data_IF_389822748986
#
_entry.id   IF_389822748986
#
_cell.length_a   1.000
_cell.length_b   1.000
_cell.length_c   1.000
_cell.angle_alpha   90.00
_cell.angle_beta   90.00
_cell.angle_gamma   90.00
#
_symmetry.space_group_name_H-M   'P 1'
#
loop_
_entity.id
_entity.type
_entity.pdbx_description
1 polymer ?
#
# COMPACT_ATOMS: atom_id res chain seq x y z
N UNK A 1 -54.91 -30.83 12.06
CA UNK A 1 -55.04 -29.15 10.94
C UNK A 1 -53.79 -28.61 10.94
N UNK A 2 -53.92 -28.37 9.42
CA UNK A 2 -52.61 -28.11 8.68
C UNK A 2 -51.97 -26.75 9.14
N UNK A 3 -50.54 -27.09 8.47
CA UNK A 3 -49.58 -26.32 9.23
C UNK A 3 -49.06 -24.82 8.69
N UNK A 4 -48.36 -23.66 9.23
CA UNK A 4 -48.30 -22.80 8.62
C UNK A 4 -47.30 -21.70 9.21
N UNK A 5 -46.77 -22.16 9.82
CA UNK A 5 -45.91 -21.19 10.48
C UNK A 5 -44.35 -21.77 10.40
N UNK A 6 -43.46 -22.90 9.82
CA UNK A 6 -42.23 -23.27 9.59
C UNK A 6 -41.61 -22.65 8.47
N UNK A 7 -41.84 -21.35 8.18
CA UNK A 7 -41.41 -21.34 6.83
C UNK A 7 -41.31 -19.57 6.21
N UNK A 8 -40.32 -19.27 7.30
CA UNK A 8 -40.24 -17.65 6.94
C UNK A 8 -38.86 -17.20 7.84
N UNK A 9 -38.64 -18.38 8.88
CA UNK A 9 -37.36 -17.74 9.52
C UNK A 9 -36.05 -18.46 8.57
N UNK A 10 -36.11 -19.29 7.21
CA UNK A 10 -34.90 -19.71 6.99
C UNK A 10 -34.51 -18.79 5.62
N UNK A 11 -34.74 -17.51 5.64
CA UNK A 11 -34.43 -16.47 4.02
C UNK A 11 -33.51 -15.43 4.47
N UNK A 12 -33.03 -14.77 5.56
CA UNK A 12 -32.04 -14.02 5.52
C UNK A 12 -31.21 -13.64 6.66
N UNK A 13 -30.15 -14.65 7.00
CA UNK A 13 -28.96 -14.97 7.11
C UNK A 13 -28.13 -15.73 6.44
N UNK A 14 -28.07 -15.38 5.02
CA UNK A 14 -27.04 -15.72 4.06
C UNK A 14 -25.99 -14.84 3.33
N UNK A 15 -26.01 -13.37 4.41
CA UNK A 15 -25.34 -13.10 3.40
C UNK A 15 -24.59 -12.26 4.47
N UNK A 16 -23.22 -12.81 5.16
CA UNK A 16 -22.17 -12.33 6.37
C UNK A 16 -20.98 -12.99 6.23
N UNK A 17 -20.17 -11.73 5.73
CA UNK A 17 -18.79 -12.41 6.31
C UNK A 17 -18.23 -13.18 4.94
N UNK A 18 -17.94 -12.70 3.59
CA UNK A 18 -16.34 -13.09 3.17
C UNK A 18 -15.35 -13.15 3.86
N UNK A 19 -14.78 -13.94 4.55
CA UNK A 19 -13.69 -14.80 4.85
C UNK A 19 -12.28 -14.20 3.99
N UNK A 20 -12.10 -13.77 3.42
CA UNK A 20 -10.23 -13.57 3.00
C UNK A 20 -9.67 -12.89 3.94
N UNK A 21 -9.02 -13.53 4.63
CA UNK A 21 -7.37 -13.59 4.75
C UNK A 21 -6.28 -14.41 4.68
N UNK A 22 -5.91 -14.49 3.17
CA UNK A 22 -5.05 -15.19 2.71
C UNK A 22 -4.08 -14.33 3.11
N UNK A 23 -3.27 -14.39 4.74
CA UNK A 23 -1.93 -13.88 4.64
C UNK A 23 -1.18 -14.10 4.30
N UNK A 24 -0.74 -12.94 3.46
CA UNK A 24 0.91 -12.55 2.74
C UNK A 24 1.91 -13.31 4.40
N UNK A 25 2.66 -14.11 3.86
CA UNK A 25 3.34 -14.29 4.62
C UNK A 25 4.63 -13.64 4.51
N UNK A 26 4.81 -12.44 5.15
CA UNK A 26 6.17 -11.37 5.39
C UNK A 26 7.37 -12.16 6.13
N UNK A 27 8.15 -12.10 4.98
CA UNK A 27 9.97 -12.69 5.25
C UNK A 27 10.37 -12.09 6.32
N UNK A 28 10.89 -12.19 7.34
CA UNK A 28 11.18 -12.26 8.37
C UNK A 28 12.67 -11.52 7.86
N UNK A 29 12.96 -10.43 7.90
CA UNK A 29 14.61 -9.62 7.80
C UNK A 29 14.27 -8.56 7.82
N UNK A 30 15.20 -7.08 8.29
CA UNK A 30 15.42 -6.24 8.27
C UNK A 30 15.18 -5.83 6.93
N UNK A 31 13.87 -5.56 6.49
CA UNK A 31 12.91 -4.80 5.35
C UNK A 31 13.62 -3.41 5.00
N UNK A 32 14.28 -3.14 3.92
CA UNK A 32 15.43 -2.01 3.47
C UNK A 32 14.31 -0.71 3.17
N UNK A 33 14.19 0.18 3.49
CA UNK A 33 13.25 1.63 3.17
C UNK A 33 12.70 1.32 1.75
N UNK A 34 14.02 1.16 0.96
CA UNK A 34 13.48 0.78 -0.79
C UNK A 34 12.67 -0.56 -0.58
N UNK A 35 12.72 -1.71 0.15
CA UNK A 35 11.86 -2.78 -0.18
C UNK A 35 10.68 -2.50 0.05
N UNK A 36 10.46 -1.54 1.74
CA UNK A 36 9.35 -1.16 2.05
C UNK A 36 8.03 -0.35 0.96
N UNK A 37 8.80 0.89 0.27
CA UNK A 37 8.57 1.82 -0.53
C UNK A 37 8.37 1.18 -1.95
N UNK A 38 9.13 0.52 -2.16
CA UNK A 38 8.71 -0.71 -3.89
C UNK A 38 7.67 -0.83 -3.73
N UNK A 39 7.00 -1.47 -1.99
CA UNK A 39 5.86 -3.21 -2.05
C UNK A 39 5.13 -1.61 -1.93
N UNK A 40 4.42 -0.76 -1.21
CA UNK A 40 3.97 0.01 -1.31
C UNK A 40 3.24 0.53 -2.73
N UNK A 41 4.34 1.19 -3.66
CA UNK A 41 4.52 1.75 -4.52
C UNK A 41 4.03 1.25 -5.70
N UNK A 42 4.79 -0.43 -5.77
CA UNK A 42 4.52 -1.65 -6.70
C UNK A 42 3.17 -2.34 -6.57
N UNK A 43 3.22 -3.05 -5.17
CA UNK A 43 2.47 -3.96 -4.65
C UNK A 43 0.89 -3.18 -4.24
N UNK A 44 0.94 -2.43 -3.57
CA UNK A 44 0.18 -1.30 -2.98
C UNK A 44 -0.81 -0.42 -3.89
N UNK A 45 -0.11 0.19 -4.30
CA UNK A 45 -0.89 1.76 -4.95
C UNK A 45 -0.85 1.16 -6.26
N UNK A 46 -0.07 0.20 -6.71
CA UNK A 46 -0.24 0.34 -8.56
C UNK A 46 0.25 1.24 -9.31
N UNK A 47 1.33 1.78 -8.93
CA UNK A 47 1.42 2.62 -9.92
C UNK A 47 2.44 2.88 -11.16
N UNK A 48 1.64 3.63 -11.69
CA UNK A 48 1.83 3.17 -13.11
C UNK A 48 3.56 3.81 -13.90
N UNK A 49 3.94 4.17 -12.77
CA UNK A 49 5.10 5.10 -13.62
C UNK A 49 6.52 3.68 -12.71
N UNK A 50 6.23 2.93 -12.09
CA UNK A 50 6.46 1.82 -11.12
C UNK A 50 5.88 0.62 -11.20
N UNK A 51 6.09 0.01 -12.89
CA UNK A 51 5.76 -1.37 -13.53
C UNK A 51 6.07 -2.68 -12.67
N UNK A 52 7.24 -2.72 -12.16
CA UNK A 52 7.80 -4.01 -11.63
C UNK A 52 8.57 -3.58 -10.46
N UNK A 53 8.47 -4.72 -9.43
CA UNK A 53 9.33 -4.28 -8.04
C UNK A 53 10.37 -4.01 -8.54
N UNK A 54 11.34 -5.26 -9.27
CA UNK A 54 13.29 -5.06 -9.24
C UNK A 54 13.34 -3.55 -9.88
N UNK A 55 12.29 -3.21 -11.10
CA UNK A 55 13.00 -2.31 -11.56
C UNK A 55 13.07 -0.63 -10.52
N UNK A 56 11.82 -0.77 -9.68
CA UNK A 56 11.41 0.06 -8.52
C UNK A 56 12.77 0.01 -7.64
N UNK A 57 12.93 -1.23 -6.98
CA UNK A 57 14.16 -1.38 -6.23
C UNK A 57 15.55 -0.86 -6.94
N UNK A 58 16.11 -1.10 -7.90
CA UNK A 58 17.01 -0.59 -8.73
C UNK A 58 17.45 0.97 -8.67
N UNK A 59 16.16 1.38 -9.06
CA UNK A 59 15.57 2.85 -8.83
C UNK A 59 15.86 3.54 -7.71
N UNK A 60 15.47 2.77 -6.74
CA UNK A 60 15.39 3.52 -5.36
C UNK A 60 16.79 3.64 -4.94
N UNK A 61 17.58 2.06 -5.03
CA UNK A 61 19.01 2.09 -4.40
C UNK A 61 20.25 3.00 -5.33
N UNK A 62 19.33 3.36 -6.54
CA UNK A 62 20.38 4.45 -7.20
C UNK A 62 19.35 6.06 -6.79
N UNK A 63 18.75 6.30 -6.37
CA UNK A 63 18.40 7.51 -5.36
C UNK A 63 19.01 7.87 -4.17
N UNK A 64 19.02 6.42 -3.43
CA UNK A 64 19.66 6.59 -2.40
C UNK A 64 21.02 6.88 -2.40
N UNK A 65 21.89 6.40 -3.51
CA UNK A 65 23.29 6.46 -3.74
C UNK A 65 23.70 7.83 -3.96
N UNK A 66 23.04 8.68 -4.71
CA UNK A 66 22.59 10.37 -4.86
C UNK A 66 22.14 11.11 -4.17
N UNK A 67 21.82 10.62 -3.05
CA UNK A 67 21.77 11.46 -1.28
C UNK A 67 19.83 11.48 -1.47
N UNK A 68 19.53 11.09 -2.36
CA UNK A 68 17.79 10.94 -1.92
C UNK A 68 17.41 10.35 -0.59
N UNK A 69 16.28 10.72 -0.26
CA UNK A 69 15.76 11.16 1.04
C UNK A 69 14.60 9.91 1.24
N UNK A 70 15.01 8.76 0.78
CA UNK A 70 14.04 6.88 0.62
C UNK A 70 13.14 7.03 2.04
N UNK A 71 13.37 7.56 3.19
CA UNK A 71 12.35 7.33 4.23
C UNK A 71 11.55 8.56 4.29
N UNK A 72 11.81 9.70 3.82
CA UNK A 72 10.90 10.77 3.65
C UNK A 72 9.81 10.45 2.39
N UNK A 73 10.18 9.80 1.74
CA UNK A 73 9.46 9.31 0.41
C UNK A 73 8.59 8.33 0.74
N UNK A 74 9.02 7.70 1.78
CA UNK A 74 8.32 6.24 2.40
C UNK A 74 7.02 7.04 3.29
N UNK A 75 7.35 7.90 3.77
CA UNK A 75 6.56 8.57 4.91
C UNK A 75 5.33 9.15 3.73
N UNK A 76 5.62 10.07 2.61
CA UNK A 76 4.94 11.00 1.86
C UNK A 76 4.04 9.74 1.15
N UNK A 77 4.68 8.25 0.59
CA UNK A 77 3.69 8.16 0.24
C UNK A 77 2.80 7.27 0.62
N UNK A 78 3.33 6.81 2.19
CA UNK A 78 2.60 6.15 3.60
C UNK A 78 1.00 7.01 4.06
N UNK A 79 1.26 8.50 4.03
CA UNK A 79 0.41 9.41 4.48
C UNK A 79 -0.71 9.99 3.26
N UNK A 80 0.05 9.58 2.09
CA UNK A 80 -0.71 10.54 1.01
C UNK A 80 -2.09 8.82 0.71
N UNK A 81 -1.71 7.77 1.57
CA UNK A 81 -2.55 6.52 1.27
C UNK A 81 -2.73 6.35 -0.34
N UNK A 82 -1.71 6.26 -1.29
CA UNK A 82 -1.73 6.19 -2.72
C UNK A 82 -2.27 7.78 -3.59
N UNK A 83 -2.47 8.37 -3.24
CA UNK A 83 -3.02 9.83 -3.54
C UNK A 83 -1.77 10.72 -4.64
N UNK A 84 -1.62 10.54 -5.66
CA UNK A 84 -0.31 10.74 -6.51
C UNK A 84 0.30 12.33 -6.12
N UNK A 85 -1.17 13.00 -5.92
CA UNK A 85 -0.75 14.10 -5.67
C UNK A 85 -0.82 14.74 -4.30
N UNK A 86 -1.24 14.32 -3.45
CA UNK A 86 -0.83 14.65 -2.10
C UNK A 86 0.50 13.72 -1.83
N UNK A 87 0.75 13.14 -2.36
CA UNK A 87 2.71 12.60 -2.56
C UNK A 87 3.33 13.36 -2.78
N UNK A 88 2.82 14.27 -4.18
CA UNK A 88 3.90 15.41 -4.60
C UNK A 88 3.67 16.59 -3.40
N UNK A 89 2.87 16.73 -2.84
CA UNK A 89 2.73 17.82 -2.32
C UNK A 89 4.07 17.75 -1.28
N UNK A 90 3.12 16.62 -0.67
CA UNK A 90 4.47 15.78 0.60
C UNK A 90 6.16 16.37 0.39
N UNK A 91 6.24 15.67 -0.51
CA UNK A 91 7.68 15.26 -0.98
C UNK A 91 8.19 17.17 -1.41
N UNK A 92 7.42 18.17 -1.80
CA UNK A 92 7.24 20.02 -2.05
C UNK A 92 7.61 20.29 -0.74
N UNK A 93 7.04 19.74 0.38
CA UNK A 93 6.70 20.00 1.64
C UNK A 93 8.36 19.92 1.96
N UNK A 94 9.12 18.37 2.20
CA UNK A 94 10.51 18.09 2.64
C UNK A 94 11.55 18.59 1.84
N UNK A 95 11.25 18.60 0.33
CA UNK A 95 12.32 19.53 -0.69
C UNK A 95 12.65 20.96 -0.56
N UNK A 96 11.62 21.43 -0.26
CA UNK A 96 11.24 23.25 -0.54
C UNK A 96 12.35 23.62 0.19
N UNK A 97 12.79 23.17 1.24
CA UNK A 97 14.07 23.46 2.61
C UNK A 97 15.19 22.87 2.38
N UNK A 98 15.70 22.55 1.15
CA UNK A 98 16.41 21.82 0.72
C UNK A 98 17.93 23.02 0.37
N UNK A 99 17.30 23.98 -0.07
CA UNK A 99 18.08 25.21 -0.74
C UNK A 99 18.81 26.29 0.42
N UNK A 100 18.99 25.64 1.81
CA UNK A 100 19.35 26.44 2.58
C UNK A 100 20.89 25.98 3.15
#
# INVERSE_FOLDING_TARGET
MRPFLFSLFFSLTALVLSSFPMGCASSDGPVSMCQQLCDELVNECSYPAFPELESCLQGCGYNEAEGGDTEAHLACVQEAACDTFAVVECENHHGATSDE
#
